data_IF_948032012470
#
_entry.id   IF_948032012470
#
_cell.length_a   1.000
_cell.length_b   1.000
_cell.length_c   1.000
_cell.angle_alpha   90.00
_cell.angle_beta   90.00
_cell.angle_gamma   90.00
#
_symmetry.space_group_name_H-M   'P 1'
#
loop_
_entity.id
_entity.type
_entity.pdbx_description
1 polymer ?
#
# COMPACT_ATOMS: atom_id res chain seq x y z
N UNK A 1 3.59 26.99 1.17
CA UNK A 1 4.84 26.01 1.80
C UNK A 1 6.68 26.58 1.34
N UNK A 2 7.60 26.88 2.20
CA UNK A 2 8.84 27.38 1.51
C UNK A 2 9.45 25.96 0.84
N UNK A 3 10.34 26.34 -0.06
CA UNK A 3 11.20 24.90 -0.51
C UNK A 3 11.91 24.13 0.45
N UNK A 4 12.15 24.65 1.36
CA UNK A 4 12.72 23.92 2.79
C UNK A 4 11.73 22.97 3.35
N UNK A 5 10.68 23.62 3.56
CA UNK A 5 9.51 23.12 3.88
C UNK A 5 8.77 21.97 3.41
N UNK A 6 9.07 21.94 1.81
CA UNK A 6 8.69 21.30 0.58
C UNK A 6 9.83 20.18 0.84
N UNK A 7 10.72 20.17 1.24
CA UNK A 7 11.82 19.06 0.99
C UNK A 7 11.51 18.29 2.15
N UNK A 8 11.26 18.79 3.23
CA UNK A 8 11.26 18.29 4.18
C UNK A 8 10.48 17.08 4.26
N UNK A 9 9.03 18.04 4.18
CA UNK A 9 7.94 16.94 3.99
C UNK A 9 8.02 15.82 2.72
N UNK A 10 8.75 16.04 1.87
CA UNK A 10 8.89 15.11 0.42
C UNK A 10 9.89 13.97 1.29
N UNK A 11 11.06 14.45 2.26
CA UNK A 11 12.33 13.26 2.81
C UNK A 11 11.16 12.38 4.24
N UNK A 12 10.27 12.88 4.87
CA UNK A 12 9.02 12.32 5.66
C UNK A 12 8.49 11.31 4.78
N UNK A 13 8.09 11.66 3.52
CA UNK A 13 6.85 10.61 2.85
C UNK A 13 7.64 9.93 2.10
N UNK A 14 9.03 9.77 1.41
CA UNK A 14 9.85 9.02 1.15
C UNK A 14 10.54 7.98 2.02
N UNK A 15 10.91 8.14 3.05
CA UNK A 15 11.18 7.51 4.78
C UNK A 15 9.94 6.58 4.51
N UNK A 16 9.10 7.29 4.75
CA UNK A 16 7.28 6.35 5.18
C UNK A 16 7.30 5.35 4.06
N UNK A 17 7.38 5.76 2.99
CA UNK A 17 7.30 4.80 1.50
C UNK A 17 8.25 3.55 1.92
N UNK A 18 9.48 4.00 2.24
CA UNK A 18 10.60 2.66 2.05
C UNK A 18 10.27 1.96 3.51
N UNK A 19 9.74 2.32 4.32
CA UNK A 19 9.56 1.73 5.49
C UNK A 19 8.00 0.84 5.13
N UNK A 20 6.93 1.13 4.47
CA UNK A 20 6.27 0.36 3.88
C UNK A 20 6.60 -0.77 3.12
N UNK A 21 7.45 -0.14 2.10
CA UNK A 21 7.97 -1.67 1.15
C UNK A 21 8.67 -2.86 2.07
N UNK A 22 9.18 -2.24 2.94
CA UNK A 22 9.90 -2.70 3.65
C UNK A 22 8.96 -4.14 4.57
N UNK A 23 8.04 -3.35 5.11
CA UNK A 23 6.47 -4.42 5.42
C UNK A 23 5.71 -5.07 4.31
N UNK A 24 5.56 -4.47 2.98
CA UNK A 24 4.75 -5.43 2.27
C UNK A 24 6.35 -6.79 2.09
N UNK A 25 7.45 -6.18 1.52
CA UNK A 25 8.39 -8.00 1.67
C UNK A 25 8.03 -8.63 2.89
N UNK A 26 8.05 -8.19 3.94
CA UNK A 26 8.38 -8.82 5.40
C UNK A 26 6.88 -9.78 4.93
N UNK A 27 5.28 -9.19 4.94
CA UNK A 27 4.19 -9.89 4.84
C UNK A 27 4.44 -10.59 3.37
N UNK A 28 4.61 -10.53 2.35
CA UNK A 28 5.03 -11.44 1.90
C UNK A 28 5.52 -12.54 1.64
N UNK A 29 6.90 -12.72 2.61
CA UNK A 29 7.78 -13.76 3.09
C UNK A 29 6.54 -14.80 4.40
N UNK A 30 5.87 -13.79 4.87
CA UNK A 30 5.07 -14.45 6.05
C UNK A 30 3.78 -14.79 5.58
N UNK A 31 3.41 -14.74 4.24
CA UNK A 31 2.47 -15.42 3.54
C UNK A 31 2.76 -16.39 2.84
N UNK A 32 4.17 -16.52 2.35
CA UNK A 32 4.74 -17.48 1.61
C UNK A 32 5.32 -18.86 2.83
N UNK A 33 5.45 -18.23 3.80
CA UNK A 33 5.92 -19.72 4.74
C UNK A 33 4.55 -19.91 5.66
N UNK A 34 3.45 -19.42 5.52
CA UNK A 34 2.24 -19.61 6.12
C UNK A 34 1.48 -20.93 5.02
N UNK A 35 2.10 -21.02 3.41
CA UNK A 35 1.31 -21.87 2.80
C UNK A 35 2.04 -22.94 1.94
N UNK A 36 1.34 -23.98 2.00
CA UNK A 36 1.32 -25.27 1.74
C UNK A 36 2.99 -25.10 0.01
N UNK A 37 3.83 -25.75 -0.27
CA UNK A 37 4.76 -26.10 -1.20
C UNK A 37 3.76 -25.97 -3.13
N UNK A 38 2.46 -26.77 -2.79
CA UNK A 38 1.77 -27.25 -3.79
C UNK A 38 0.86 -25.36 -4.26
N UNK A 39 0.49 -24.65 -3.15
CA UNK A 39 0.04 -23.55 -2.81
C UNK A 39 0.67 -22.71 -3.35
N UNK A 40 1.73 -22.32 -2.90
CA UNK A 40 2.80 -21.61 -3.25
C UNK A 40 3.45 -21.53 -5.30
N UNK A 41 3.10 -22.75 -6.02
CA UNK A 41 3.35 -23.18 -6.89
C UNK A 41 2.47 -22.67 -7.86
N UNK A 42 1.00 -23.08 -7.57
CA UNK A 42 -0.30 -22.32 -7.96
C UNK A 42 -0.52 -21.13 -7.98
N UNK A 43 0.12 -20.24 -6.87
CA UNK A 43 0.30 -18.69 -6.49
C UNK A 43 1.14 -18.14 -7.78
N UNK A 44 2.30 -18.48 -7.91
CA UNK A 44 3.33 -18.19 -8.63
C UNK A 44 2.84 -18.30 -10.73
N UNK A 45 1.90 -19.79 -10.62
CA UNK A 45 1.52 -19.69 -11.89
C UNK A 45 0.52 -18.84 -12.40
N UNK A 46 -0.30 -18.52 -11.37
CA UNK A 46 -1.44 -17.50 -11.40
C UNK A 46 -1.16 -16.27 -12.00
N UNK A 47 0.54 -15.70 -10.69
CA UNK A 47 0.76 -14.54 -11.36
C UNK A 47 1.38 -13.84 -12.13
N UNK A 48 2.44 -15.28 -13.12
CA UNK A 48 2.74 -15.56 -14.43
C UNK A 48 1.37 -15.20 -15.26
N UNK A 49 0.80 -16.20 -14.90
CA UNK A 49 -0.52 -16.04 -16.47
C UNK A 49 -0.63 -14.34 -16.38
N UNK A 50 -1.19 -13.88 -15.24
CA UNK A 50 -1.62 -12.73 -15.21
C UNK A 50 -0.72 -11.56 -16.30
N UNK A 51 0.35 -11.60 -15.82
CA UNK A 51 1.63 -10.75 -16.55
C UNK A 51 1.31 -10.94 -17.82
N UNK A 52 1.07 -12.74 -18.38
CA UNK A 52 1.33 -12.92 -19.68
C UNK A 52 0.09 -13.03 -20.38
N UNK A 53 -1.08 -12.58 -20.00
CA UNK A 53 -2.58 -12.67 -20.33
C UNK A 53 -3.52 -11.33 -20.13
N UNK A 54 -3.34 -10.44 -19.98
CA UNK A 54 -4.26 -9.43 -19.74
C UNK A 54 -5.83 -9.32 -19.41
N UNK A 55 -6.15 -10.04 -19.70
CA UNK A 55 -7.63 -10.44 -19.82
C UNK A 55 -7.87 -11.89 -18.71
N UNK A 56 -7.27 -12.34 -17.92
CA UNK A 56 -7.22 -13.03 -16.78
C UNK A 56 -7.23 -11.82 -15.67
N UNK A 57 -8.56 -11.93 -15.49
CA UNK A 57 -8.86 -10.85 -14.63
C UNK A 57 -8.82 -11.13 -12.92
N UNK A 58 -8.38 -9.99 -12.10
CA UNK A 58 -7.72 -10.18 -10.64
C UNK A 58 -8.94 -11.73 -10.24
N UNK A 59 -10.08 -10.83 -10.56
CA UNK A 59 -11.30 -11.84 -9.85
C UNK A 59 -11.57 -13.09 -10.30
N UNK A 60 -10.95 -13.65 -11.39
CA UNK A 60 -11.02 -14.87 -11.61
C UNK A 60 -9.91 -15.70 -10.49
N UNK A 61 -8.43 -15.12 -10.58
CA UNK A 61 -7.21 -15.72 -10.37
C UNK A 61 -7.72 -16.11 -8.46
N UNK A 62 -8.36 -14.52 -7.33
CA UNK A 62 -8.65 -14.59 -6.02
C UNK A 62 -9.75 -15.99 -6.01
N UNK A 63 -10.90 -15.96 -6.93
CA UNK A 63 -11.36 -17.14 -6.83
C UNK A 63 -10.97 -19.17 -7.06
N UNK A 64 -9.79 -18.51 -7.78
CA UNK A 64 -8.96 -19.89 -8.19
C UNK A 64 -8.32 -20.51 -6.55
N UNK A 65 -7.32 -19.44 -5.86
CA UNK A 65 -6.79 -19.25 -4.73
C UNK A 65 -7.81 -20.07 -3.67
N UNK A 66 -9.15 -19.23 -3.63
CA UNK A 66 -9.77 -19.09 -2.24
C UNK A 66 -10.26 -20.72 -2.45
N UNK A 67 -10.48 -21.66 -3.56
CA UNK A 67 -11.00 -22.72 -3.71
C UNK A 67 -9.83 -23.66 -3.69
N UNK A 68 -8.41 -22.88 -3.19
CA UNK A 68 -7.14 -24.02 -3.41
C UNK A 68 -6.47 -24.00 -2.26
N UNK A 69 -7.04 -22.64 -1.23
CA UNK A 69 -6.60 -23.21 -0.02
C UNK A 69 -7.24 -23.72 1.18
N UNK A 70 -6.40 -23.52 1.87
CA UNK A 70 -7.39 -24.71 3.20
C UNK A 70 -7.65 -23.42 4.70
N UNK A 71 -8.52 -24.00 5.00
CA UNK A 71 -9.01 -22.91 6.05
C UNK A 71 -7.83 -22.06 6.83
N UNK A 72 -7.06 -23.25 7.14
CA UNK A 72 -5.81 -22.67 8.11
C UNK A 72 -4.64 -21.84 7.23
N UNK A 73 -4.52 -21.79 6.18
CA UNK A 73 -3.89 -21.44 5.87
C UNK A 73 -5.04 -19.77 4.97
N UNK A 74 -6.31 -20.06 4.55
CA UNK A 74 -6.83 -18.96 4.20
C UNK A 74 -6.76 -17.96 6.08
N UNK A 75 -7.06 -18.42 6.58
CA UNK A 75 -7.16 -17.68 8.31
C UNK A 75 -5.71 -16.95 8.23
N UNK A 76 -4.50 -17.64 7.74
CA UNK A 76 -2.96 -17.07 8.29
C UNK A 76 -2.59 -15.97 7.45
N UNK A 77 -3.12 -15.96 5.90
CA UNK A 77 -3.29 -15.10 4.70
C UNK A 77 -4.15 -13.52 5.53
N UNK A 78 -5.24 -13.97 5.61
CA UNK A 78 -6.04 -13.22 6.62
C UNK A 78 -5.08 -12.18 7.66
N UNK A 79 -4.41 -12.64 8.57
CA UNK A 79 -4.28 -12.59 9.53
C UNK A 79 -2.93 -10.95 9.39
N UNK A 80 -1.96 -11.48 8.44
CA UNK A 80 -0.84 -11.13 7.86
C UNK A 80 -1.69 -9.97 6.94
N UNK A 81 -2.33 -9.52 6.49
CA UNK A 81 -3.01 -8.81 5.97
C UNK A 81 -3.69 -7.87 6.36
N UNK A 82 -4.40 -7.87 7.54
CA UNK A 82 -5.23 -6.93 8.35
C UNK A 82 -3.43 -6.71 9.24
N UNK A 83 -2.90 -7.20 9.68
CA UNK A 83 -1.49 -6.56 10.23
C UNK A 83 -0.67 -5.93 9.15
N UNK A 84 -0.33 -6.16 8.19
CA UNK A 84 0.27 -4.64 7.55
C UNK A 84 -0.22 -3.94 6.51
N UNK A 85 -1.55 -4.15 7.24
CA UNK A 85 -2.81 -2.95 6.64
C UNK A 85 -2.57 -1.91 7.91
N UNK A 86 -2.65 -2.22 9.08
CA UNK A 86 -2.51 -1.43 10.29
C UNK A 86 -1.00 -1.04 10.39
N UNK A 87 0.34 -1.41 10.05
CA UNK A 87 1.51 -0.98 10.10
C UNK A 87 1.83 -0.01 9.16
N UNK A 88 0.68 -0.31 7.85
CA UNK A 88 0.85 0.66 6.59
C UNK A 88 0.80 1.94 7.25
N UNK A 89 -1.07 1.74 7.67
CA UNK A 89 -1.55 3.35 8.55
C UNK A 89 -0.84 3.81 9.55
N UNK A 90 -0.26 3.10 10.12
CA UNK A 90 0.45 3.85 11.38
C UNK A 90 1.70 4.56 11.17
N UNK A 91 2.06 4.20 9.34
CA UNK A 91 3.37 4.39 9.10
C UNK A 91 3.49 5.48 8.61
N UNK A 92 2.26 5.85 7.95
CA UNK A 92 1.73 6.91 7.25
C UNK A 92 0.67 7.90 7.95
N UNK A 93 0.52 7.44 9.02
CA UNK A 93 -0.17 8.40 10.24
C UNK A 93 0.90 9.26 10.52
N UNK A 94 1.82 8.15 11.41
CA UNK A 94 2.88 9.02 12.21
C UNK A 94 3.90 10.08 10.83
N UNK A 95 3.83 9.68 9.52
CA UNK A 95 4.26 10.53 8.62
C UNK A 95 3.92 11.68 8.50
N UNK A 96 2.69 11.80 8.61
CA UNK A 96 1.47 13.19 8.39
C UNK A 96 1.98 13.52 10.06
N UNK A 97 1.81 13.19 11.09
CA UNK A 97 2.49 13.77 12.27
C UNK A 97 3.59 14.71 11.92
N UNK A 98 4.42 14.06 11.33
CA UNK A 98 5.90 14.83 11.68
C UNK A 98 5.67 15.61 10.16
N UNK A 99 4.88 15.88 9.09
CA UNK A 99 4.84 16.63 8.20
C UNK A 99 3.93 18.28 9.04
N UNK A 100 3.45 17.61 9.43
CA UNK A 100 2.85 19.13 10.50
C UNK A 100 3.04 19.55 11.44
N UNK A 101 4.70 19.09 11.97
CA UNK A 101 5.26 19.90 13.09
C UNK A 101 6.28 21.00 11.61
N UNK A 102 6.54 20.60 10.18
CA UNK A 102 7.00 21.26 9.49
C UNK A 102 6.88 22.33 9.08
N UNK A 103 5.03 22.42 9.00
CA UNK A 103 4.01 23.43 8.71
C UNK A 103 3.77 24.29 9.66
N UNK A 104 3.62 25.56 8.92
CA UNK A 104 3.01 26.60 9.90
C UNK A 104 1.89 26.17 10.32
N UNK A 105 0.94 27.11 11.23
CA UNK A 105 -0.27 26.90 11.82
C UNK A 105 -1.51 27.01 10.71
N UNK A 106 -0.87 27.61 9.86
CA UNK A 106 -2.27 27.95 8.82
C UNK A 106 -2.14 26.99 7.92
N UNK A 107 -0.87 26.63 7.31
CA UNK A 107 -0.70 25.27 6.67
C UNK A 107 -1.30 24.12 7.11
N UNK A 108 -1.29 23.73 8.15
CA UNK A 108 -1.56 22.59 9.12
C UNK A 108 -3.28 22.75 8.66
N UNK A 109 -3.92 23.64 8.57
CA UNK A 109 -5.38 23.52 8.53
C UNK A 109 -5.83 22.80 6.96
N UNK A 110 -4.88 23.23 6.13
CA UNK A 110 -5.42 22.84 4.60
C UNK A 110 -5.14 21.23 4.22
N UNK A 111 -3.87 20.92 4.82
CA UNK A 111 -3.26 19.38 5.07
C UNK A 111 -4.61 18.64 5.97
N UNK A 112 -4.94 19.17 6.94
CA UNK A 112 -5.53 18.23 8.04
C UNK A 112 -6.86 18.05 7.42
N UNK A 113 -7.32 18.68 6.35
CA UNK A 113 -8.86 18.64 5.48
C UNK A 113 -8.40 17.42 4.30
N UNK A 114 -7.08 17.67 3.85
CA UNK A 114 -6.68 16.46 2.66
C UNK A 114 -5.88 14.84 3.17
N UNK A 115 -6.08 14.86 4.44
CA UNK A 115 -5.29 13.56 4.56
C UNK A 115 -6.07 12.52 4.17
N UNK A 116 -5.80 11.56 3.06
CA UNK A 116 -6.53 10.41 2.43
C UNK A 116 -6.67 9.32 3.23
N UNK A 117 -7.91 8.98 3.42
CA UNK A 117 -8.02 7.95 4.35
C UNK A 117 -7.70 6.99 3.69
N UNK A 118 -5.81 6.40 3.67
CA UNK A 118 -5.18 5.19 2.98
C UNK A 118 -5.70 4.15 3.72
N UNK A 119 -7.11 4.04 3.51
CA UNK A 119 -7.50 2.56 3.75
C UNK A 119 -7.22 1.30 2.30
N UNK A 120 -6.35 0.97 3.01
CA UNK A 120 -6.03 -0.80 1.84
C UNK A 120 -7.39 -1.10 2.05
N UNK A 121 -7.97 -1.33 0.89
CA UNK A 121 -9.49 -2.07 0.90
C UNK A 121 -9.64 -3.20 1.82
N UNK A 122 -10.09 -3.40 2.56
CA UNK A 122 -10.52 -4.47 3.35
C UNK A 122 -11.03 -5.93 2.68
N UNK A 123 -9.60 -6.15 2.55
CA UNK A 123 -9.25 -7.77 1.72
C UNK A 123 -10.28 -8.47 2.81
N UNK A 124 -11.93 -8.76 2.20
CA UNK A 124 -12.49 -9.77 3.02
C UNK A 124 -11.86 -11.27 2.84
N UNK A 125 -11.50 -11.31 1.79
CA UNK A 125 -11.05 -12.51 1.08
C UNK A 125 -10.23 -13.13 0.67
N UNK A 126 -9.57 -14.29 1.16
CA UNK A 126 -8.10 -14.95 1.52
C UNK A 126 -7.48 -14.43 0.43
N UNK A 127 -7.95 -15.06 -1.11
CA UNK A 127 -7.38 -15.02 -2.50
C UNK A 127 -7.14 -13.25 -2.70
N UNK A 128 -8.08 -12.74 -2.27
CA UNK A 128 -7.77 -10.97 -2.77
C UNK A 128 -6.71 -10.20 -1.78
N UNK A 129 -6.68 -10.71 -0.66
CA UNK A 129 -5.65 -10.32 -0.05
C UNK A 129 -4.01 -11.34 -0.41
N UNK A 130 -4.15 -12.20 -0.80
CA UNK A 130 -3.04 -12.69 -1.22
C UNK A 130 -2.62 -12.49 -2.67
N UNK A 131 -3.54 -11.94 -3.58
CA UNK A 131 -2.89 -11.00 -4.64
C UNK A 131 -2.56 -9.75 -4.13
N UNK A 132 -3.26 -9.23 -3.17
CA UNK A 132 -3.07 -7.85 -2.85
C UNK A 132 -1.22 -7.51 -2.22
N UNK A 133 -1.24 -8.85 -1.88
CA UNK A 133 0.33 -8.73 -1.23
C UNK A 133 1.38 -9.41 -2.31
N UNK A 134 1.01 -10.46 -2.84
CA UNK A 134 1.88 -10.88 -4.44
C UNK A 134 2.09 -10.11 -5.47
N UNK A 135 0.93 -8.75 -5.64
CA UNK A 135 1.62 -7.97 -7.09
C UNK A 135 1.65 -6.38 -6.49
N UNK A 136 2.09 -6.09 -4.99
CA UNK A 136 2.05 -4.88 -4.74
C UNK A 136 3.65 -3.99 -4.70
N UNK A 137 4.51 -4.48 -5.71
CA UNK A 137 5.64 -3.94 -5.95
C UNK A 137 5.28 -2.71 -7.08
N UNK A 138 4.50 -1.87 -7.31
CA UNK A 138 4.40 -0.70 -8.10
C UNK A 138 3.49 0.02 -7.85
N UNK A 139 2.20 0.28 -7.07
CA UNK A 139 1.47 1.15 -7.01
C UNK A 139 1.06 1.93 -6.12
N UNK A 140 1.81 2.10 -4.93
CA UNK A 140 1.98 3.05 -3.57
C UNK A 140 2.47 4.49 -3.97
N UNK A 141 3.26 4.39 -5.12
CA UNK A 141 4.55 5.39 -5.35
C UNK A 141 3.81 6.60 -6.15
N UNK A 142 2.96 6.40 -6.64
CA UNK A 142 2.07 7.48 -7.58
C UNK A 142 1.44 8.33 -7.11
N UNK A 143 0.43 8.09 -5.96
CA UNK A 143 -0.64 8.60 -5.51
C UNK A 143 0.06 10.11 -4.50
N UNK A 144 1.17 9.82 -3.63
CA UNK A 144 1.60 10.78 -2.98
C UNK A 144 2.13 12.02 -3.77
N UNK A 145 3.09 11.53 -4.88
CA UNK A 145 3.93 12.35 -5.98
C UNK A 145 2.85 13.71 -6.46
N UNK A 146 1.48 13.00 -7.07
CA UNK A 146 0.66 14.03 -7.64
C UNK A 146 0.22 14.83 -6.44
N UNK A 147 -0.04 14.52 -5.31
CA UNK A 147 -0.32 15.94 -4.40
C UNK A 147 0.36 16.86 -4.25
N UNK A 148 2.05 16.77 -4.16
CA UNK A 148 2.32 17.43 -3.81
C UNK A 148 2.97 18.24 -5.24
N UNK A 149 2.57 17.92 -6.54
CA UNK A 149 2.72 18.56 -7.97
C UNK A 149 1.79 19.79 -7.88
N UNK A 150 0.26 18.78 -7.54
CA UNK A 150 -1.11 19.69 -7.54
C UNK A 150 -1.19 20.57 -6.25
N UNK A 151 -0.59 20.78 -5.44
CA UNK A 151 -0.34 21.66 -4.72
C UNK A 151 0.58 23.05 -4.94
N UNK A 152 1.78 22.41 -5.41
CA UNK A 152 2.50 23.84 -5.99
C UNK A 152 2.43 24.63 -6.97
N UNK A 153 1.60 23.85 -7.92
CA UNK A 153 0.70 24.59 -9.25
C UNK A 153 -0.37 25.20 -8.49
N UNK A 154 -0.93 25.20 -7.27
CA UNK A 154 -2.14 26.14 -7.15
C UNK A 154 -1.68 27.64 -6.42
N UNK A 155 -0.16 27.36 -5.86
CA UNK A 155 0.25 28.84 -4.99
C UNK A 155 1.58 29.22 -6.02
N UNK A 156 2.01 29.13 -7.41
CA UNK A 156 2.32 29.61 -8.03
C UNK A 156 1.80 31.08 -8.81
N UNK A 157 0.61 30.95 -8.80
CA UNK A 157 -0.59 31.65 -9.72
C UNK A 157 -1.31 32.99 -8.67
N UNK A 158 -0.43 33.44 -8.01
CA UNK A 158 -1.52 34.31 -7.04
C UNK A 158 0.00 35.28 -6.82
N UNK A 159 -0.15 36.57 -7.30
CA UNK A 159 0.93 37.62 -7.81
C UNK A 159 0.46 38.59 -6.46
#
# INVERSE_FOLDING_TARGET
MTPAQQQATEQIFAQAHAQVQKLQHDAHVAVLAAMSPQHRELLGRLVAAMALSPDLGEAQVTRQLDAALSQAEARSILNVAATLDQQVHQTFANAHQQAENVLTPDQRKDISQHVVDMRMEDAQDPGQALLMIALQHQSIMYANMRMVQKWSHQHETTP
#
